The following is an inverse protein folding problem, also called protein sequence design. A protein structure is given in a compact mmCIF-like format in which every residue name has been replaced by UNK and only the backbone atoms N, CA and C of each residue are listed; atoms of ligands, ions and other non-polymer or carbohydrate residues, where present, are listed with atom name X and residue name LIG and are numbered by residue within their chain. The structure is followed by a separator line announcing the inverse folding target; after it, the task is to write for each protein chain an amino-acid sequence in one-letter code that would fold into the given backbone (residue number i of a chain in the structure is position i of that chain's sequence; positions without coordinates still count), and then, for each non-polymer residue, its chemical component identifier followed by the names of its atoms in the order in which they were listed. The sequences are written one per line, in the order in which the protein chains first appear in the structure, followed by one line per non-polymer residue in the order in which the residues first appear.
data_IF_471665173261
#
_entry.id   IF_471665173261
#
_cell.length_a   1.000
_cell.length_b   1.000
_cell.length_c   1.000
_cell.angle_alpha   90.00
_cell.angle_beta   90.00
_cell.angle_gamma   90.00
#
_symmetry.space_group_name_H-M   'P 1'
#
loop_
_entity.id
_entity.type
_entity.pdbx_description
1 polymer ?
#
# COMPACT_ATOMS: atom_id res chain seq x y z
N UNK A 1 19.71 -23.25 7.45
CA UNK A 1 19.54 -21.93 8.07
C UNK A 1 17.95 -22.00 8.50
N UNK A 2 17.41 -22.01 9.87
CA UNK A 2 16.03 -22.05 10.20
C UNK A 2 15.24 -20.42 9.25
N UNK A 3 14.27 -21.20 9.24
CA UNK A 3 13.46 -19.75 8.39
C UNK A 3 12.65 -18.75 9.64
N UNK A 4 13.19 -17.72 9.04
CA UNK A 4 11.96 -16.58 10.23
C UNK A 4 10.74 -17.21 10.16
N UNK A 5 10.41 -17.17 11.22
CA UNK A 5 8.68 -17.19 11.78
C UNK A 5 7.67 -16.52 10.67
N UNK A 6 8.19 -15.09 10.51
CA UNK A 6 7.24 -14.39 9.95
C UNK A 6 7.04 -14.98 8.41
N UNK A 7 8.05 -15.48 8.02
CA UNK A 7 8.12 -16.20 6.67
C UNK A 7 7.31 -16.82 6.59
N UNK A 8 7.22 -17.82 7.50
CA UNK A 8 6.47 -19.21 7.75
C UNK A 8 4.80 -18.99 7.72
N UNK A 9 4.56 -17.98 8.69
CA UNK A 9 3.06 -16.96 8.98
C UNK A 9 3.11 -17.02 7.96
N UNK A 10 3.82 -15.87 6.74
CA UNK A 10 3.46 -15.17 5.51
C UNK A 10 2.41 -16.57 4.28
N UNK A 11 3.56 -17.20 4.52
CA UNK A 11 2.60 -18.87 3.68
C UNK A 11 0.96 -18.87 4.36
N UNK A 12 0.65 -19.09 5.89
CA UNK A 12 -0.92 -19.61 6.06
C UNK A 12 -1.42 -18.26 5.60
N UNK A 13 -0.76 -16.50 6.02
CA UNK A 13 -1.81 -15.35 5.35
C UNK A 13 -2.09 -15.89 3.49
N UNK A 14 -1.04 -16.20 2.87
CA UNK A 14 -1.48 -16.47 1.71
C UNK A 14 -2.42 -17.47 0.99
N UNK A 15 -2.68 -18.65 2.23
CA UNK A 15 -3.43 -19.62 1.55
C UNK A 15 -4.51 -19.03 2.24
N UNK A 16 -4.95 -18.62 3.95
CA UNK A 16 -6.45 -17.98 4.24
C UNK A 16 -6.68 -16.74 3.28
N UNK A 17 -5.58 -16.15 2.53
CA UNK A 17 -6.26 -14.90 1.79
C UNK A 17 -7.00 -15.10 0.58
N UNK A 18 -6.91 -16.78 0.01
CA UNK A 18 -7.55 -17.09 -0.87
C UNK A 18 -8.76 -17.56 -1.05
N UNK A 19 -9.21 -17.80 0.07
CA UNK A 19 -10.52 -18.49 0.69
C UNK A 19 -11.49 -17.22 1.28
N UNK A 20 -10.76 -16.02 2.26
CA UNK A 20 -11.46 -14.93 2.81
C UNK A 20 -10.53 -14.18 2.84
N UNK A 21 -10.84 -12.43 2.60
CA UNK A 21 -10.05 -11.95 2.69
C UNK A 21 -10.22 -10.55 3.49
N UNK A 22 -11.22 -10.63 4.11
CA UNK A 22 -12.01 -9.72 5.52
C UNK A 22 -11.97 -10.57 7.04
N UNK A 23 -12.27 -11.37 6.67
CA UNK A 23 -12.21 -12.63 8.04
C UNK A 23 -11.22 -12.21 9.37
N UNK A 24 -11.82 -12.53 10.44
CA UNK A 24 -11.27 -12.52 11.40
C UNK A 24 -9.39 -13.52 11.52
N UNK A 25 -10.09 -14.70 11.03
CA UNK A 25 -9.21 -15.56 10.68
C UNK A 25 -7.78 -14.70 9.86
N UNK A 26 -8.06 -14.26 8.57
CA UNK A 26 -6.93 -13.29 7.94
C UNK A 26 -6.56 -12.45 9.14
N UNK A 27 -7.14 -11.58 9.88
CA UNK A 27 -6.49 -10.82 10.11
C UNK A 27 -6.16 -11.12 11.31
N UNK A 28 -6.06 -12.36 12.00
CA UNK A 28 -5.07 -12.66 13.54
C UNK A 28 -3.66 -13.09 12.53
N UNK A 29 -3.77 -13.81 11.49
CA UNK A 29 -2.87 -14.60 10.90
C UNK A 29 -1.77 -12.93 10.51
N UNK A 30 -2.53 -12.29 9.62
CA UNK A 30 -1.69 -10.65 9.35
C UNK A 30 -1.00 -10.19 10.43
N UNK A 31 -1.82 -10.11 11.81
CA UNK A 31 -1.29 -9.14 13.11
C UNK A 31 -0.62 -10.23 13.55
N UNK A 32 -0.33 -11.42 13.62
CA UNK A 32 0.82 -12.00 14.16
C UNK A 32 1.97 -11.98 13.39
N UNK A 33 1.78 -12.16 12.18
CA UNK A 33 2.96 -11.90 10.75
C UNK A 33 3.96 -10.67 11.25
N UNK A 34 2.86 -9.82 11.36
CA UNK A 34 3.68 -8.50 11.36
C UNK A 34 4.42 -8.17 12.80
N UNK A 35 3.70 -8.64 13.94
CA UNK A 35 4.06 -8.24 15.28
C UNK A 35 5.10 -9.34 15.48
N UNK A 36 5.79 -10.56 14.58
CA UNK A 36 6.93 -11.34 14.83
C UNK A 36 7.58 -11.03 14.26
N UNK A 37 7.32 -10.04 12.83
CA UNK A 37 8.63 -9.21 11.73
C UNK A 37 8.65 -7.94 13.02
N UNK A 38 8.36 -7.28 13.24
CA UNK A 38 8.79 -6.06 14.16
C UNK A 38 9.81 -6.96 15.08
N UNK A 39 9.21 -7.75 15.95
CA UNK A 39 9.88 -8.52 17.15
C UNK A 39 11.08 -9.36 16.45
N UNK A 40 11.41 -9.47 15.27
CA UNK A 40 12.25 -10.15 14.97
C UNK A 40 13.55 -8.73 14.75
N UNK A 41 13.22 -7.45 14.02
CA UNK A 41 13.65 -6.16 13.67
C UNK A 41 14.19 -5.78 15.51
N UNK A 42 13.50 -6.03 16.44
CA UNK A 42 13.79 -4.88 17.26
C UNK A 42 15.03 -5.25 17.91
N UNK A 43 15.48 -6.75 17.66
CA UNK A 43 16.93 -6.96 17.92
C UNK A 43 17.78 -6.56 17.07
N UNK A 44 17.74 -6.08 16.05
CA UNK A 44 18.52 -5.58 14.89
C UNK A 44 19.01 -4.28 15.13
N UNK A 45 20.55 -4.18 14.47
CA UNK A 45 21.29 -3.16 14.96
C UNK A 45 20.77 -2.04 13.59
N UNK A 46 20.67 -0.50 14.04
CA UNK A 46 20.42 0.71 13.23
C UNK A 46 21.14 1.25 12.69
N UNK A 47 20.97 1.26 11.55
CA UNK A 47 22.43 2.36 11.01
C UNK A 47 21.54 3.30 10.26
N UNK A 48 21.78 4.63 10.56
CA UNK A 48 20.77 5.78 10.13
C UNK A 48 21.84 6.48 8.96
N UNK A 49 20.76 7.00 8.13
CA UNK A 49 21.36 6.64 6.47
C UNK A 49 21.28 8.58 6.32
N UNK A 50 22.22 8.73 5.27
CA UNK A 50 21.99 10.25 4.60
C UNK A 50 20.80 10.12 4.11
N UNK A 51 20.22 11.36 4.60
CA UNK A 51 18.68 11.93 3.73
C UNK A 51 19.18 12.90 2.70
N UNK A 52 18.76 12.48 1.27
CA UNK A 52 18.29 13.18 0.23
C UNK A 52 17.09 13.97 0.06
N UNK A 53 16.34 13.80 1.76
CA UNK A 53 14.78 14.61 1.12
C UNK A 53 14.37 15.22 2.88
N UNK A 54 14.26 16.46 2.03
CA UNK A 54 13.80 17.47 3.04
C UNK A 54 12.78 17.38 4.28
N UNK A 55 13.18 17.15 5.45
CA UNK A 55 12.56 17.18 6.56
C UNK A 55 12.06 16.05 6.59
N UNK A 56 12.59 14.91 6.30
CA UNK A 56 12.99 13.23 6.94
C UNK A 56 14.40 13.16 6.90
N UNK A 57 14.52 11.78 7.92
CA UNK A 57 14.91 11.36 8.44
C UNK A 57 15.11 9.21 8.27
N UNK A 58 16.23 9.33 7.84
CA UNK A 58 16.32 7.28 7.35
C UNK A 58 16.98 6.53 8.35
N UNK A 59 16.41 5.27 8.60
CA UNK A 59 17.65 4.59 9.38
C UNK A 59 17.98 2.83 8.19
N UNK A 60 18.74 2.37 8.48
CA UNK A 60 17.99 0.37 7.60
C UNK A 60 18.75 -0.08 8.74
N UNK A 61 18.25 -1.18 8.88
CA UNK A 61 18.33 -2.29 9.87
C UNK A 61 19.58 -3.30 9.24
N UNK A 62 20.22 -3.47 10.06
CA UNK A 62 21.83 -4.27 10.12
C UNK A 62 20.90 -5.87 10.22
N UNK A 63 21.38 -6.94 9.09
CA UNK A 63 21.53 -8.35 8.75
C UNK A 63 22.88 -9.05 9.24
N UNK A 64 23.06 -10.32 9.10
CA UNK A 64 23.82 -10.69 8.93
C UNK A 64 25.03 -10.57 7.86
N UNK A 65 26.39 -10.44 8.02
CA UNK A 65 27.24 -9.64 7.40
C UNK A 65 27.31 -8.60 6.88
N UNK A 66 26.73 -7.50 7.03
CA UNK A 66 26.40 -5.90 7.49
C UNK A 66 25.77 -5.92 6.50
N UNK A 67 24.48 -6.64 5.77
CA UNK A 67 23.69 -6.34 4.59
C UNK A 67 22.42 -5.45 5.24
N UNK A 68 22.07 -4.33 4.51
CA UNK A 68 21.00 -3.43 4.73
C UNK A 68 19.82 -4.06 4.10
N UNK A 69 18.29 -2.98 5.11
CA UNK A 69 17.27 -3.35 4.99
C UNK A 69 17.17 -2.41 3.57
N UNK A 70 16.06 -1.97 3.22
CA UNK A 70 15.44 -0.80 2.44
C UNK A 70 15.39 0.04 3.75
N UNK A 71 15.42 1.63 3.40
CA UNK A 71 15.11 2.49 4.38
C UNK A 71 14.15 2.88 4.50
N UNK A 72 13.98 3.10 5.88
CA UNK A 72 13.05 3.30 6.78
C UNK A 72 12.96 4.18 7.30
N UNK A 73 11.42 5.17 6.95
CA UNK A 73 11.09 6.52 7.48
C UNK A 73 11.24 6.68 9.08
N UNK A 74 12.21 7.37 9.92
CA UNK A 74 11.88 7.05 11.01
C UNK A 74 10.99 7.63 11.92
N UNK A 75 10.13 9.27 11.19
CA UNK A 75 9.24 9.62 11.71
C UNK A 75 7.81 8.84 11.96
N UNK A 76 7.73 7.72 10.95
CA UNK A 76 6.86 6.73 10.73
C UNK A 76 6.52 5.42 11.47
N UNK A 77 7.93 4.75 11.37
CA UNK A 77 8.27 3.50 12.04
C UNK A 77 8.17 3.96 13.49
N UNK A 78 6.94 3.03 14.52
CA UNK A 78 7.07 2.58 15.29
C UNK A 78 7.08 1.10 15.46
N UNK A 79 8.37 0.47 16.36
CA UNK A 79 8.69 -0.73 16.80
C UNK A 79 7.83 -1.24 17.60
N UNK A 80 7.10 -0.64 17.95
CA UNK A 80 5.95 -1.13 19.01
C UNK A 80 4.76 -2.28 18.10
N UNK A 81 3.88 -2.95 18.58
CA UNK A 81 2.63 -3.79 17.95
C UNK A 81 1.59 -3.15 18.50
N UNK A 82 1.35 -1.89 19.50
CA UNK A 82 0.29 -1.68 20.05
C UNK A 82 -0.51 -0.97 19.24
N UNK A 83 -0.19 0.18 18.10
CA UNK A 83 -1.00 0.46 17.49
C UNK A 83 -1.58 -0.23 16.27
N UNK A 84 -0.77 -0.75 15.72
CA UNK A 84 -1.03 -1.86 15.16
C UNK A 84 -2.37 -2.74 15.48
N UNK A 85 -2.53 -3.54 16.99
CA UNK A 85 -3.05 -4.45 17.67
C UNK A 85 -4.65 -3.46 17.74
N UNK A 86 -4.46 -2.00 17.97
CA UNK A 86 -5.75 -1.00 18.18
C UNK A 86 -5.98 -1.02 16.85
N UNK A 87 -5.60 -0.66 15.74
CA UNK A 87 -6.15 -0.90 14.17
C UNK A 87 -6.59 -2.24 14.03
N UNK A 88 -6.27 -2.95 14.21
CA UNK A 88 -6.77 -4.25 14.06
C UNK A 88 -8.17 -4.90 15.01
N UNK A 89 -8.49 -4.50 16.11
CA UNK A 89 -9.62 -4.29 16.72
C UNK A 89 -10.71 -3.70 16.75
N UNK A 90 -10.19 -2.19 15.86
CA UNK A 90 -10.90 -1.27 15.71
C UNK A 90 -11.64 -1.55 14.46
N UNK A 91 -11.11 -2.10 13.50
CA UNK A 91 -11.46 -2.73 12.20
C UNK A 91 -12.30 -4.01 12.31
N UNK A 92 -12.02 -4.87 13.72
CA UNK A 92 -13.13 -5.84 13.86
C UNK A 92 -14.55 -5.50 14.18
N UNK A 93 -14.70 -4.34 14.80
CA UNK A 93 -15.82 -3.16 15.43
C UNK A 93 -16.34 -2.71 14.64
N UNK A 94 -15.96 -3.02 13.24
CA UNK A 94 -16.49 -1.70 12.40
C UNK A 94 -16.14 -0.55 12.35
N UNK A 95 -15.51 0.07 13.23
CA UNK A 95 -15.08 1.67 13.47
C UNK A 95 -13.70 1.72 13.88
N UNK A 96 -12.99 2.59 12.93
CA UNK A 96 -11.44 3.11 13.00
C UNK A 96 -11.44 4.95 13.52
N UNK A 97 -12.88 5.48 14.12
CA UNK A 97 -12.89 6.40 14.64
C UNK A 97 -12.19 6.83 15.88
N UNK A 98 -11.53 5.80 16.58
CA UNK A 98 -10.83 6.56 17.84
C UNK A 98 -9.23 6.68 17.71
N UNK A 99 -8.43 6.27 16.07
CA UNK A 99 -7.45 6.71 15.65
C UNK A 99 -7.09 7.81 14.65
N UNK A 100 -6.25 8.25 14.95
CA UNK A 100 -6.01 9.56 14.04
C UNK A 100 -5.37 8.99 12.45
N UNK A 101 -6.01 9.75 11.07
CA UNK A 101 -5.36 9.47 9.79
C UNK A 101 -3.86 9.25 10.51
N UNK A 102 -3.04 9.91 11.10
CA UNK A 102 -1.56 9.85 11.17
C UNK A 102 -1.37 8.34 11.87
N UNK A 103 -2.10 8.13 13.06
CA UNK A 103 -1.88 6.86 13.96
C UNK A 103 -1.86 5.45 13.17
N UNK A 104 -3.30 5.31 12.36
CA UNK A 104 -3.46 4.67 10.86
C UNK A 104 -2.07 4.38 10.23
N UNK A 105 -1.33 5.45 9.49
CA UNK A 105 -0.51 5.50 8.53
C UNK A 105 0.49 5.03 9.04
N UNK A 106 0.79 5.33 10.35
CA UNK A 106 2.11 5.02 11.30
C UNK A 106 2.21 3.34 11.31
N UNK A 107 0.62 2.59 12.08
CA UNK A 107 0.32 1.36 12.75
C UNK A 107 0.78 1.14 10.68
N UNK A 108 0.43 1.48 9.78
CA UNK A 108 0.42 -0.02 8.40
C UNK A 108 1.87 0.72 8.24
N UNK A 109 2.45 1.51 8.09
CA UNK A 109 4.00 1.43 7.70
C UNK A 109 4.80 0.69 8.08
N UNK A 110 4.78 0.99 9.73
CA UNK A 110 5.22 -0.09 10.57
C UNK A 110 5.43 -1.61 10.06
N UNK A 111 3.81 -1.95 10.20
CA UNK A 111 3.65 -3.27 9.27
C UNK A 111 4.29 -3.64 8.16
N UNK A 112 4.45 -2.60 7.06
CA UNK A 112 4.21 -2.97 5.68
C UNK A 112 5.87 -3.46 6.01
N UNK A 113 6.43 -1.74 6.06
CA UNK A 113 8.24 -1.78 5.97
C UNK A 113 8.65 -2.69 6.85
N UNK A 114 7.83 -2.56 8.40
CA UNK A 114 8.91 -4.09 8.87
C UNK A 114 9.00 -5.56 8.49
N UNK A 115 7.63 -5.65 7.63
CA UNK A 115 7.88 -7.10 6.76
C UNK A 115 8.53 -7.42 5.70
N UNK A 116 8.76 -5.86 4.73
CA UNK A 116 9.82 -5.91 3.75
C UNK A 116 11.14 -5.74 4.40
N UNK A 117 11.37 -5.49 5.51
CA UNK A 117 12.57 -5.23 6.49
C UNK A 117 13.24 -6.62 6.09
N UNK A 118 12.50 -7.51 6.89
CA UNK A 118 12.92 -8.55 7.29
C UNK A 118 13.61 -9.04 6.01
N UNK A 119 12.15 -9.12 4.97
CA UNK A 119 12.59 -9.95 4.10
C UNK A 119 14.00 -9.59 3.25
N UNK A 120 13.81 -8.44 2.93
CA UNK A 120 15.77 -7.97 2.68
C UNK A 120 16.54 -8.55 3.13
N UNK A 121 16.67 -8.65 4.47
CA UNK A 121 17.68 -9.00 5.20
C UNK A 121 17.74 -10.31 5.50
N UNK A 122 16.51 -11.56 5.31
CA UNK A 122 16.61 -12.58 5.11
C UNK A 122 16.53 -13.87 3.43
N UNK A 123 16.30 -12.26 2.50
CA UNK A 123 15.92 -13.36 1.45
C UNK A 123 17.15 -12.14 0.37
N UNK A 124 18.25 -12.88 -0.19
CA UNK A 124 18.51 -11.93 -0.82
C UNK A 124 17.69 -11.34 -2.66
N UNK A 125 17.22 -10.63 -3.07
CA UNK A 125 16.87 -10.08 -4.15
C UNK A 125 15.68 -10.36 -4.10
N UNK A 126 14.83 -10.73 -2.92
CA UNK A 126 13.29 -11.24 -2.81
C UNK A 126 12.71 -9.72 -3.03
N UNK A 127 11.52 -9.07 -4.45
CA UNK A 127 10.88 -8.04 -4.30
C UNK A 127 9.80 -8.10 -4.41
N UNK A 128 9.60 -9.43 -4.70
CA UNK A 128 7.98 -10.31 -4.92
C UNK A 128 7.27 -10.35 -3.93
N UNK A 129 8.17 -11.40 -2.73
CA UNK A 129 7.10 -11.54 -1.49
C UNK A 129 6.61 -9.91 -0.82
N UNK A 130 7.70 -9.23 -0.24
CA UNK A 130 7.40 -7.42 0.23
C UNK A 130 5.97 -7.13 -0.15
N UNK A 131 5.98 -7.18 -1.70
CA UNK A 131 5.40 -6.77 -2.72
C UNK A 131 3.90 -7.59 -2.71
N UNK A 132 3.80 -8.96 -2.71
CA UNK A 132 2.73 -9.42 -2.70
C UNK A 132 2.06 -9.54 -0.95
N UNK A 133 2.91 -9.34 0.11
CA UNK A 133 2.73 -9.01 1.50
C UNK A 133 1.62 -7.56 1.41
N UNK A 134 2.38 -6.22 0.84
CA UNK A 134 1.67 -5.45 0.98
C UNK A 134 0.60 -5.15 0.19
N UNK A 135 0.09 -5.52 -0.99
CA UNK A 135 -1.37 -6.34 -1.63
C UNK A 135 -2.16 -6.64 -0.29
N UNK A 136 -1.92 -7.78 0.35
CA UNK A 136 -2.67 -8.80 1.06
C UNK A 136 -2.93 -7.65 2.29
N UNK A 137 -2.03 -7.35 2.92
CA UNK A 137 -2.06 -6.00 4.04
C UNK A 137 -3.33 -5.13 3.55
N UNK A 138 -2.98 -4.32 2.36
CA UNK A 138 -3.82 -3.18 2.48
C UNK A 138 -5.13 -3.83 1.69
N UNK A 139 -5.22 -4.77 0.84
CA UNK A 139 -6.60 -5.22 0.58
C UNK A 139 -7.45 -5.86 1.35
N UNK A 140 -6.81 -6.84 2.50
CA UNK A 140 -7.49 -6.99 4.11
C UNK A 140 -8.18 -5.54 4.29
N UNK A 141 -7.31 -4.47 5.12
CA UNK A 141 -7.76 -3.54 5.74
C UNK A 141 -8.93 -2.70 4.91
N UNK A 142 -8.91 -2.85 3.19
CA UNK A 142 -9.53 -1.84 2.46
C UNK A 142 -10.96 -2.76 2.56
N UNK A 143 -10.71 -3.96 2.48
CA UNK A 143 -12.12 -4.98 2.44
C UNK A 143 -12.94 -5.02 3.90
N UNK A 144 -12.20 -4.58 4.96
CA UNK A 144 -12.53 -4.40 6.30
C UNK A 144 -13.52 -2.63 6.21
N UNK A 145 -12.88 -1.94 5.99
CA UNK A 145 -14.02 -0.93 5.91
C UNK A 145 -14.73 -0.88 5.01
N UNK A 146 -14.60 -1.24 3.61
CA UNK A 146 -15.67 -1.50 3.09
C UNK A 146 -16.58 -2.33 3.25
N UNK A 147 -16.34 -2.83 3.99
CA UNK A 147 -17.27 -4.30 4.21
C UNK A 147 -17.37 -5.03 2.88
N UNK A 148 -16.76 -5.33 2.15
CA UNK A 148 -16.79 -6.37 1.03
C UNK A 148 -15.69 -6.59 0.36
N UNK A 149 -15.91 -7.96 0.10
CA UNK A 149 -14.49 -8.61 -0.54
C UNK A 149 -14.47 -8.41 -2.08
N UNK A 150 -13.61 -8.27 -2.64
CA UNK A 150 -12.88 -7.63 -3.81
C UNK A 150 -12.86 -8.93 -4.92
N UNK A 151 -13.04 -8.34 -5.90
CA UNK A 151 -12.78 -9.21 -7.28
C UNK A 151 -11.52 -8.42 -8.03
N UNK A 152 -10.64 -9.75 -8.49
CA UNK A 152 -9.61 -9.24 -10.11
C UNK A 152 -10.09 -9.72 -10.80
N UNK A 153 -10.99 -9.50 -11.33
CA UNK A 153 -11.13 -9.91 -12.42
C UNK A 153 -13.06 -8.96 -13.43
N UNK A 154 -13.18 -8.51 -14.62
CA UNK A 154 -14.25 -7.88 -14.55
C UNK A 154 -14.39 -8.67 -15.70
N UNK A 155 -15.86 -8.58 -16.36
CA UNK A 155 -16.11 -8.62 -17.73
C UNK A 155 -15.79 -7.78 -17.94
N UNK A 156 -15.25 -7.78 -19.75
CA UNK A 156 -15.48 -6.66 -20.61
C UNK A 156 -16.63 -7.35 -21.61
N UNK A 157 -17.62 -5.86 -22.06
CA UNK A 157 -18.29 -5.51 -23.34
C UNK A 157 -17.31 -5.62 -24.43
N UNK A 158 -17.19 -7.00 -25.05
CA UNK A 158 -16.98 -7.42 -26.53
C UNK A 158 -18.22 -8.02 -27.25
N UNK A 159 -18.22 -7.15 -28.37
CA UNK A 159 -19.22 -7.56 -29.55
C UNK A 159 -19.64 -9.11 -29.65
N UNK A 160 -18.31 -9.87 -29.81
CA UNK A 160 -18.71 -11.04 -30.01
C UNK A 160 -18.54 -12.33 -28.99
N UNK A 161 -17.87 -12.20 -28.01
CA UNK A 161 -17.95 -12.67 -26.62
C UNK A 161 -17.99 -12.36 -25.29
N UNK A 162 -18.32 -12.65 -24.19
CA UNK A 162 -17.90 -12.55 -23.21
C UNK A 162 -16.46 -12.65 -22.78
N UNK A 163 -15.92 -11.70 -22.33
CA UNK A 163 -14.56 -12.24 -22.07
C UNK A 163 -14.13 -10.73 -20.87
N UNK A 164 -12.91 -11.90 -19.81
CA UNK A 164 -12.98 -11.00 -18.75
C UNK A 164 -11.76 -10.79 -18.71
N UNK A 165 -11.13 -9.64 -18.68
CA UNK A 165 -10.35 -9.09 -17.74
C UNK A 165 -9.48 -8.67 -16.65
N UNK A 166 -8.36 -9.55 -16.60
CA UNK A 166 -7.43 -9.50 -15.05
C UNK A 166 -7.05 -7.83 -14.57
N UNK A 167 -7.75 -7.69 -13.60
CA UNK A 167 -7.46 -6.70 -12.95
C UNK A 167 -6.96 -6.61 -11.93
N UNK A 168 -6.46 -5.26 -11.17
CA UNK A 168 -5.95 -5.14 -9.31
C UNK A 168 -7.51 -5.52 -8.90
N UNK A 169 -7.88 -5.11 -7.61
CA UNK A 169 -8.34 -5.14 -6.81
C UNK A 169 -9.63 -4.40 -7.07
N UNK A 170 -10.76 -5.22 -7.15
CA UNK A 170 -11.97 -3.85 -7.48
C UNK A 170 -12.97 -4.90 -6.36
N UNK A 171 -13.08 -3.39 -5.66
CA UNK A 171 -14.76 -3.33 -4.76
C UNK A 171 -15.66 -3.10 -5.28
N UNK A 172 -17.15 -3.59 -4.82
CA UNK A 172 -18.24 -3.36 -5.86
C UNK A 172 -19.20 -2.66 -4.97
N UNK A 173 -19.44 -1.65 -4.53
CA UNK A 173 -20.07 -0.79 -3.20
C UNK A 173 -21.61 -0.95 -3.11
N UNK A 174 -22.30 -1.68 -4.21
CA UNK A 174 -23.64 -2.11 -4.14
C UNK A 174 -24.04 -1.54 -5.88
N UNK A 175 -25.51 -1.44 -5.85
CA UNK A 175 -26.22 -0.66 -7.08
C UNK A 175 -26.38 0.75 -6.89
N UNK A 176 -25.82 1.43 -8.31
CA UNK A 176 -26.22 2.78 -8.20
C UNK A 176 -24.49 3.42 -7.61
N UNK A 177 -24.01 2.11 -6.77
CA UNK A 177 -22.57 3.16 -6.38
C UNK A 177 -21.39 3.05 -7.54
N UNK A 178 -20.17 3.91 -7.48
CA UNK A 178 -19.24 3.41 -8.15
C UNK A 178 -18.55 2.77 -7.34
N UNK A 179 -17.54 1.66 -8.07
CA UNK A 179 -16.77 0.74 -7.80
C UNK A 179 -15.51 1.22 -7.06
N UNK A 180 -14.69 1.01 -6.47
CA UNK A 180 -13.03 1.03 -6.37
C UNK A 180 -12.00 0.42 -6.71
N UNK A 181 -11.88 0.91 -7.49
CA UNK A 181 -10.24 0.03 -8.60
C UNK A 181 -8.92 0.10 -7.83
N UNK A 182 -8.58 -0.56 -7.06
CA UNK A 182 -7.62 -0.61 -6.03
C UNK A 182 -6.10 -1.19 -6.45
N UNK A 183 -5.37 -0.76 -6.98
CA UNK A 183 -4.12 -1.02 -7.29
C UNK A 183 -3.17 -0.59 -6.25
N UNK A 184 -2.25 -1.66 -5.98
CA UNK A 184 -1.47 -1.48 -4.82
C UNK A 184 0.22 -1.71 -5.28
N UNK A 185 1.18 -0.94 -4.78
CA UNK A 185 2.48 -0.37 -5.26
C UNK A 185 3.57 -0.52 -3.96
N UNK A 186 4.61 -1.48 -3.74
CA UNK A 186 5.60 -0.80 -2.66
C UNK A 186 6.15 0.21 -3.11
N UNK A 187 6.70 0.38 -4.65
CA UNK A 187 7.08 2.08 -5.15
C UNK A 187 6.24 1.45 -6.81
N UNK A 188 6.22 2.55 -7.27
CA UNK A 188 5.45 2.77 -8.29
C UNK A 188 6.32 2.61 -9.30
N UNK A 189 7.56 3.36 -9.27
CA UNK A 189 8.54 3.22 -10.75
C UNK A 189 8.47 3.40 -12.11
N UNK A 190 8.74 2.86 -13.21
CA UNK A 190 8.32 2.63 -14.95
C UNK A 190 6.71 1.97 -14.66
N UNK A 191 6.33 1.14 -13.80
CA UNK A 191 5.51 0.68 -13.77
C UNK A 191 4.05 1.53 -13.19
N UNK A 192 4.03 2.97 -12.79
CA UNK A 192 3.18 3.78 -12.69
C UNK A 192 1.84 3.76 -13.75
N UNK A 193 2.53 3.88 -14.96
CA UNK A 193 1.41 4.07 -16.16
C UNK A 193 0.45 2.89 -16.60
N UNK A 194 0.70 1.73 -15.33
CA UNK A 194 0.08 0.60 -15.84
C UNK A 194 -1.08 0.97 -14.77
N UNK A 195 -1.25 1.82 -13.80
CA UNK A 195 -2.31 2.07 -13.22
C UNK A 195 -3.56 3.46 -14.02
N UNK A 196 -2.89 4.15 -14.64
CA UNK A 196 -3.83 4.78 -15.35
C UNK A 196 -4.40 4.32 -16.32
N UNK A 197 -3.25 3.18 -17.13
CA UNK A 197 -4.06 2.27 -18.44
C UNK A 197 -4.76 1.15 -17.55
N UNK A 198 -4.87 1.00 -16.77
CA UNK A 198 -6.05 0.14 -16.15
C UNK A 198 -7.53 0.87 -15.91
N UNK A 199 -7.07 1.91 -15.42
CA UNK A 199 -8.42 3.15 -14.99
C UNK A 199 -9.05 3.70 -16.95
N UNK A 200 -8.25 3.81 -17.41
CA UNK A 200 -8.36 4.14 -18.68
C UNK A 200 -9.75 2.54 -19.57
N UNK A 201 -8.94 1.78 -19.18
CA UNK A 201 -9.99 0.50 -19.63
C UNK A 201 -11.14 0.54 -18.84
N UNK A 202 -10.92 0.34 -18.25
CA UNK A 202 -12.12 0.88 -16.66
C UNK A 202 -13.25 2.55 -17.27
N UNK A 203 -12.84 3.34 -17.32
CA UNK A 203 -13.56 4.34 -17.82
C UNK A 203 -14.19 4.17 -19.42
N UNK A 204 -13.43 3.38 -20.23
CA UNK A 204 -13.70 2.66 -21.38
C UNK A 204 -14.82 2.18 -21.56
N UNK A 205 -14.77 0.87 -21.12
CA UNK A 205 -15.70 -0.61 -20.85
C UNK A 205 -16.90 -0.02 -20.33
N UNK A 206 -17.12 1.05 -19.02
CA UNK A 206 -17.66 1.15 -18.05
C UNK A 206 -18.60 2.29 -18.18
N UNK A 207 -18.19 3.31 -18.43
CA UNK A 207 -17.80 5.23 -18.76
C UNK A 207 -17.24 5.60 -17.12
N UNK A 208 -16.86 6.83 -17.73
CA UNK A 208 -16.38 7.75 -16.71
C UNK A 208 -16.77 7.69 -15.45
N UNK A 209 -16.08 7.44 -13.99
CA UNK A 209 -16.76 7.78 -12.96
C UNK A 209 -17.56 6.82 -12.68
N UNK A 210 -17.67 5.43 -13.11
CA UNK A 210 -17.87 4.22 -12.48
C UNK A 210 -17.31 3.68 -12.03
N UNK A 211 -15.66 3.67 -11.94
CA UNK A 211 -14.67 3.30 -11.31
C UNK A 211 -13.98 4.50 -10.74
N UNK A 212 -13.71 4.29 -9.45
CA UNK A 212 -12.83 5.51 -9.00
C UNK A 212 -11.56 4.27 -8.69
N UNK A 213 -10.63 5.06 -9.37
CA UNK A 213 -9.17 5.16 -9.45
C UNK A 213 -8.57 5.06 -7.83
N UNK A 214 -8.08 4.44 -6.74
CA UNK A 214 -7.51 4.66 -5.76
C UNK A 214 -5.91 3.96 -5.71
N UNK A 215 -4.96 4.72 -6.18
CA UNK A 215 -4.02 3.81 -5.84
C UNK A 215 -3.20 4.19 -4.37
N UNK A 216 -2.62 2.91 -3.83
CA UNK A 216 -1.89 2.75 -2.54
C UNK A 216 -0.80 2.34 -2.44
N UNK A 217 0.54 3.34 -2.01
CA UNK A 217 1.93 3.13 -2.26
C UNK A 217 2.44 2.95 -0.74
N UNK A 218 3.63 1.67 -0.89
CA UNK A 218 4.29 2.33 0.58
C UNK A 218 5.31 3.21 0.66
N UNK A 219 6.27 3.52 -0.50
CA UNK A 219 7.04 4.49 -0.54
C UNK A 219 7.63 4.92 -2.47
N UNK A 220 8.20 6.05 -2.54
CA UNK A 220 9.08 6.22 -3.42
C UNK A 220 10.75 6.14 -2.95
N UNK A 221 11.09 5.50 -2.17
CA UNK A 221 12.62 5.93 -1.85
C UNK A 221 13.35 4.81 -2.70
N UNK A 222 14.77 5.16 -2.78
CA UNK A 222 15.79 4.21 -3.38
C UNK A 222 16.99 4.74 -2.09
N UNK A 223 17.38 3.70 -2.10
CA UNK A 223 18.75 3.90 -0.97
C UNK A 223 19.92 3.27 -2.52
N UNK A 224 21.11 4.06 -2.16
CA UNK A 224 21.98 4.22 -3.04
C UNK A 224 22.85 3.40 -1.65
N UNK A 225 23.40 2.25 -1.60
CA UNK A 225 24.23 1.44 -1.29
C UNK A 225 25.71 1.56 -0.80
N UNK A 226 26.10 2.65 -1.71
CA UNK A 226 27.93 2.74 -1.77
C UNK A 226 27.91 4.04 -0.82
N UNK A 227 26.78 5.72 -1.30
CA UNK A 227 26.80 6.73 -0.46
C UNK A 227 25.82 6.97 0.52
N UNK A 228 25.29 5.39 1.01
CA UNK A 228 24.01 5.18 1.89
C UNK A 228 23.06 6.34 1.80
N UNK A 229 22.98 6.92 0.89
CA UNK A 229 21.97 8.13 0.57
C UNK A 229 20.70 7.87 0.32
N UNK A 230 19.59 7.96 0.96
CA UNK A 230 18.21 7.94 0.72
C UNK A 230 17.74 9.20 -0.42
N UNK A 231 17.26 9.07 -1.40
CA UNK A 231 16.25 9.82 -2.72
C UNK A 231 15.11 9.65 -2.34
N UNK A 232 14.12 10.16 -3.26
CA UNK A 232 12.43 9.81 -3.72
C UNK A 232 12.75 9.54 -5.06
N UNK A 233 12.44 8.99 -5.75
CA UNK A 233 12.23 8.41 -7.54
C UNK A 233 10.69 9.18 -7.65
N UNK A 234 10.48 10.40 -7.94
CA UNK A 234 9.45 10.73 -8.04
C UNK A 234 9.39 11.72 -9.56
N UNK A 235 8.44 11.60 -10.58
CA UNK A 235 7.92 11.81 -11.67
C UNK A 235 6.11 12.66 -11.93
N UNK A 236 6.23 13.95 -11.01
CA UNK A 236 5.23 14.64 -10.86
C UNK A 236 4.35 15.10 -12.30
N UNK A 237 5.86 15.63 -12.93
CA UNK A 237 4.83 16.09 -14.36
C UNK A 237 4.57 15.33 -15.40
N UNK A 238 4.66 14.17 -15.39
CA UNK A 238 4.72 12.48 -15.52
C UNK A 238 2.72 12.11 -15.36
N UNK A 239 2.73 12.10 -14.38
CA UNK A 239 1.57 11.95 -13.53
C UNK A 239 0.60 13.05 -13.49
N UNK A 240 1.28 14.22 -13.95
CA UNK A 240 0.20 15.33 -14.76
C UNK A 240 -0.50 15.11 -16.22
N UNK A 241 0.88 14.55 -16.77
CA UNK A 241 0.19 13.61 -18.11
C UNK A 241 -0.76 13.06 -18.17
N UNK A 242 -0.56 11.88 -17.09
CA UNK A 242 -1.42 10.38 -17.11
C UNK A 242 -2.56 10.99 -16.99
N UNK A 243 -2.94 11.81 -15.99
CA UNK A 243 -3.87 12.65 -15.06
C UNK A 243 -4.99 13.29 -15.99
N UNK A 244 -4.42 13.83 -17.00
CA UNK A 244 -4.90 14.76 -17.89
C UNK A 244 -5.40 14.01 -19.45
N UNK A 245 -4.32 13.39 -19.86
CA UNK A 245 -4.66 12.39 -21.02
C UNK A 245 -5.01 10.78 -21.23
N UNK A 246 -4.82 10.36 -19.75
CA UNK A 246 -4.78 8.99 -20.24
C UNK A 246 -6.24 8.64 -19.27
N UNK A 247 -6.22 8.95 -18.18
CA UNK A 247 -7.25 8.81 -17.03
C UNK A 247 -7.39 9.40 -15.58
N UNK A 248 -8.17 9.82 -15.18
CA UNK A 248 -8.32 10.26 -14.42
C UNK A 248 -8.57 9.40 -12.84
N UNK A 249 -7.44 9.66 -11.92
CA UNK A 249 -7.20 8.70 -10.68
C UNK A 249 -8.31 10.27 -9.57
N UNK A 250 -9.15 8.86 -8.75
CA UNK A 250 -9.95 9.61 -7.73
C UNK A 250 -8.86 9.91 -6.73
N UNK A 251 -7.96 8.78 -6.09
CA UNK A 251 -7.37 8.97 -4.65
C UNK A 251 -6.17 8.65 -5.22
N UNK A 252 -4.90 9.27 -4.48
CA UNK A 252 -3.39 8.07 -4.33
C UNK A 252 -3.58 8.37 -2.96
N UNK A 253 -3.03 7.08 -2.41
CA UNK A 253 -2.61 7.60 -0.68
C UNK A 253 -1.19 6.79 -0.66
N UNK A 254 -0.22 6.99 -0.03
CA UNK A 254 1.21 6.73 0.79
C UNK A 254 1.16 6.30 2.19
N UNK A 255 1.99 5.39 2.65
CA UNK A 255 2.43 5.12 3.81
C UNK A 255 3.59 6.27 4.13
N UNK A 256 4.39 6.47 2.83
CA UNK A 256 5.47 7.23 3.29
C UNK A 256 4.97 8.26 2.28
N UNK A 257 4.07 9.94 2.14
CA UNK A 257 4.03 10.36 1.32
C UNK A 257 5.31 11.07 0.18
N UNK A 258 5.51 11.12 -0.50
CA UNK A 258 6.81 11.34 -1.26
C UNK A 258 6.84 12.98 -1.14
N UNK A 259 7.33 13.91 -1.06
CA UNK A 259 7.48 15.64 -0.65
C UNK A 259 6.79 16.09 -1.84
N UNK A 260 7.93 15.73 -3.67
CA UNK A 260 7.70 16.19 -4.88
C UNK A 260 6.09 15.67 -5.32
N UNK A 261 5.30 15.18 -4.48
CA UNK A 261 4.06 14.69 -4.81
C UNK A 261 2.96 15.49 -3.74
N UNK A 262 3.15 15.93 -3.06
CA UNK A 262 2.21 16.45 -2.04
C UNK A 262 1.46 17.95 -2.35
N UNK A 263 2.15 18.22 -3.31
CA UNK A 263 1.89 19.85 -3.93
C UNK A 263 1.28 19.38 -5.31
N UNK A 264 0.57 17.77 -5.40
CA UNK A 264 0.20 17.75 -6.87
C UNK A 264 -1.31 17.91 -6.63
N UNK A 265 -1.77 18.30 -5.62
CA UNK A 265 -3.62 18.68 -5.50
C UNK A 265 -3.95 20.48 -5.79
N UNK A 266 -2.71 21.05 -5.67
CA UNK A 266 -2.75 22.48 -5.37
C UNK A 266 -2.70 23.33 -7.19
N UNK A 267 -2.38 22.44 -7.83
CA UNK A 267 -2.14 22.74 -9.64
C UNK A 267 -3.22 21.75 -10.40
N UNK A 268 -3.97 22.54 -11.62
CA UNK A 268 -4.48 21.62 -12.94
C UNK A 268 -3.68 21.01 -13.30
N UNK A 269 -3.46 19.81 -13.61
CA UNK A 269 -4.95 18.80 -13.00
C UNK A 269 -4.47 18.63 -11.80
N UNK A 270 -5.85 18.32 -10.91
CA UNK A 270 -5.57 17.96 -9.48
C UNK A 270 -5.35 16.60 -9.35
N UNK A 271 -4.47 16.43 -8.57
CA UNK A 271 -3.82 14.66 -7.96
C UNK A 271 -4.05 14.84 -6.42
N UNK A 272 -4.89 14.07 -6.61
CA UNK A 272 -4.88 13.95 -4.65
C UNK A 272 -4.09 12.86 -4.08
N UNK A 273 -3.21 13.60 -3.61
CA UNK A 273 -1.98 12.84 -2.90
C UNK A 273 -2.26 12.78 -1.04
N UNK A 274 -2.45 12.06 -0.62
CA UNK A 274 -2.30 11.72 0.70
C UNK A 274 -1.99 11.00 1.91
N UNK A 275 -1.80 10.78 3.53
CA UNK A 275 -1.19 9.31 4.33
C UNK A 275 -2.76 8.89 4.12
N UNK A 276 -1.76 7.52 3.96
CA UNK A 276 -3.26 5.87 3.65
C UNK A 276 -4.27 6.03 4.97
N UNK A 277 -3.48 7.10 5.78
CA UNK A 277 -4.86 6.50 7.17
C UNK A 277 -5.82 7.95 6.60
N UNK A 278 -5.90 8.59 5.89
CA UNK A 278 -7.02 9.30 5.19
C UNK A 278 -8.23 8.70 4.59
N UNK A 279 -7.85 7.56 3.96
CA UNK A 279 -8.65 6.77 3.80
C UNK A 279 -9.75 5.77 4.31
N UNK A 280 -9.38 5.88 5.60
CA UNK A 280 -10.54 5.50 6.70
C UNK A 280 -11.93 6.22 6.90
N UNK A 281 -11.39 7.92 7.19
CA UNK A 281 -11.98 9.14 6.97
C UNK A 281 -12.79 9.30 6.11
N UNK A 282 -12.36 8.74 4.49
CA UNK A 282 -12.73 9.27 3.89
C UNK A 282 -13.59 8.28 2.83
N UNK A 283 -13.59 6.72 3.13
CA UNK A 283 -14.05 5.59 2.61
C UNK A 283 -15.37 5.61 2.20
N UNK A 284 -16.33 6.62 3.10
CA UNK A 284 -17.94 6.58 3.10
C UNK A 284 -18.25 7.87 1.83
N UNK A 285 -17.37 9.05 1.54
CA UNK A 285 -17.55 9.62 0.96
C UNK A 285 -16.17 9.84 -0.21
N UNK A 286 -16.12 8.34 -0.71
CA UNK A 286 -14.95 8.40 -2.06
C UNK A 286 -15.34 8.83 -3.42
N UNK A 287 -16.75 9.09 -3.61
CA UNK A 287 -17.42 8.83 -4.71
C UNK A 287 -17.72 10.51 -4.69
N UNK A 288 -17.76 11.43 -3.63
CA UNK A 288 -18.21 12.88 -3.61
C UNK A 288 -16.37 13.96 -3.89
N UNK A 289 -16.49 14.00 -4.95
CA UNK A 289 -15.34 14.94 -5.29
C UNK A 289 -15.79 16.47 -4.70
N UNK A 290 -14.14 16.40 -3.87
CA UNK A 290 -14.11 17.68 -3.67
C UNK A 290 -13.16 18.49 -4.28
#
# INVERSE_FOLDING_TARGET
MRVAKPLLLYADVAKAFRTDRRGDAISGLILETCNDALRYLAKRERRSLISGVEGKEYFSFVGSKGKLSRPVNLALFDPGSDRLEVLFEALRRGSTSTMSPDDITSACYSAAIGFSCLVDLEKDGDQKTPGTFFEYLICHLVARRLGVDPKTRIEVLNLDKPTSLPTDWIFDLGVDQPKVHLPVKTSTRERVIQVWAHQRVLDGVYGAGRFLGTLVCLAETKLDHRTLEVVEICLPEQWKIYQMFIARMNRVYYLDVPRAYESLHEAFPRIHVHPFGRFFAEADNLGNGD
#
